data_IF_175690558157
#
_entry.id   IF_175690558157
#
_cell.length_a   1.000
_cell.length_b   1.000
_cell.length_c   1.000
_cell.angle_alpha   90.00
_cell.angle_beta   90.00
_cell.angle_gamma   90.00
#
_symmetry.space_group_name_H-M   'P 1'
#
loop_
_entity.id
_entity.type
_entity.pdbx_description
1 polymer ?
#
# COMPACT_ATOMS: atom_id res chain seq x y z
N UNK A 1 -0.34 -10.23 -22.74
CA UNK A 1 -0.28 -9.89 -21.03
C UNK A 1 0.23 -8.63 -20.74
N UNK A 2 -0.43 -8.15 -20.33
CA UNK A 2 -0.09 -6.42 -20.00
C UNK A 2 1.18 -7.02 -18.63
N UNK A 3 1.83 -6.22 -18.58
CA UNK A 3 2.94 -5.87 -17.89
C UNK A 3 2.38 -5.07 -16.42
N UNK A 4 2.57 -5.50 -15.40
CA UNK A 4 2.20 -4.66 -14.15
C UNK A 4 3.86 -4.71 -13.50
N UNK A 5 4.04 -3.50 -13.31
CA UNK A 5 5.63 -2.62 -12.58
C UNK A 5 5.72 -1.17 -12.02
N UNK A 6 6.19 -1.33 -10.99
CA UNK A 6 6.64 0.14 -10.13
C UNK A 6 8.19 0.13 -10.44
N UNK A 7 7.93 1.93 -10.29
CA UNK A 7 9.41 2.35 -9.63
C UNK A 7 9.79 2.55 -8.39
N UNK A 8 11.19 1.96 -8.32
CA UNK A 8 11.59 2.12 -6.89
C UNK A 8 13.27 2.28 -6.87
N UNK A 9 13.52 3.26 -6.21
CA UNK A 9 15.34 3.59 -6.01
C UNK A 9 15.53 3.62 -7.05
N UNK A 10 15.36 4.32 -8.28
CA UNK A 10 15.54 4.66 -9.75
C UNK A 10 15.34 3.70 -10.60
N UNK A 11 15.11 2.30 -10.12
CA UNK A 11 14.76 0.70 -10.79
C UNK A 11 13.41 0.37 -11.28
N UNK A 12 12.93 -0.08 -11.91
CA UNK A 12 11.61 -0.37 -12.53
C UNK A 12 11.50 -2.27 -12.33
N UNK A 13 10.69 -2.38 -11.24
CA UNK A 13 10.35 -3.55 -10.67
C UNK A 13 9.21 -4.34 -11.42
N UNK A 14 9.38 -5.18 -12.07
CA UNK A 14 8.53 -6.16 -12.58
C UNK A 14 7.70 -6.79 -11.47
N UNK A 15 6.35 -6.61 -11.69
CA UNK A 15 5.70 -7.55 -10.57
C UNK A 15 5.12 -9.20 -10.91
N UNK A 16 5.76 -9.97 -10.44
CA UNK A 16 5.11 -10.97 -11.23
C UNK A 16 4.45 -12.02 -10.32
N UNK A 17 4.02 -11.70 -9.10
CA UNK A 17 3.17 -12.15 -8.21
C UNK A 17 2.61 -11.49 -6.96
N UNK A 18 1.68 -11.65 -6.79
CA UNK A 18 0.41 -11.03 -5.44
C UNK A 18 0.39 -12.20 -4.57
N UNK A 19 1.30 -11.80 -3.49
CA UNK A 19 1.88 -12.49 -2.38
C UNK A 19 0.67 -12.72 -1.31
N UNK A 20 -0.19 -11.65 -1.16
CA UNK A 20 -1.16 -11.04 -0.26
C UNK A 20 -1.44 -10.19 -0.50
N UNK A 21 -2.78 -10.02 0.13
CA UNK A 21 -3.75 -8.68 0.13
C UNK A 21 -4.12 -8.59 1.15
N UNK A 22 -4.68 -7.49 1.48
CA UNK A 22 -5.63 -7.22 3.16
C UNK A 22 -5.71 -5.27 3.27
N UNK A 23 -7.11 -5.61 3.82
CA UNK A 23 -7.39 -3.94 4.04
C UNK A 23 -7.78 -3.21 5.35
N UNK A 24 -7.21 -2.11 5.17
CA UNK A 24 -7.03 -2.00 6.99
C UNK A 24 -8.41 -1.47 6.84
N UNK A 25 -9.38 -1.86 7.43
CA UNK A 25 -10.77 -2.00 7.39
C UNK A 25 -11.03 -0.52 8.80
N UNK A 26 -10.67 0.76 8.75
CA UNK A 26 -11.01 1.53 9.38
C UNK A 26 -11.70 1.86 10.03
N UNK A 27 -12.22 1.60 11.43
CA UNK A 27 -13.49 2.21 12.35
C UNK A 27 -13.61 3.46 11.87
N UNK A 28 -15.22 4.25 11.70
CA UNK A 28 -15.07 5.52 11.24
C UNK A 28 -14.95 6.23 12.69
N UNK A 29 -14.25 6.83 13.05
CA UNK A 29 -13.86 7.81 13.66
C UNK A 29 -12.93 8.85 13.25
N UNK A 30 -14.08 10.02 12.74
CA UNK A 30 -13.50 11.36 12.55
C UNK A 30 -12.73 12.00 13.81
N UNK A 31 -11.48 11.11 13.59
CA UNK A 31 -10.08 12.09 14.67
C UNK A 31 -9.99 13.15 14.13
N UNK A 32 -11.28 14.35 14.78
CA UNK A 32 -10.85 15.49 14.56
C UNK A 32 -9.29 15.79 15.31
N UNK A 33 -8.37 15.76 14.87
CA UNK A 33 -6.89 15.72 14.98
C UNK A 33 -6.72 17.74 15.26
N UNK A 34 -7.41 18.02 16.27
CA UNK A 34 -7.17 19.68 16.84
C UNK A 34 -6.13 20.32 16.63
N UNK A 35 -5.38 19.31 16.67
CA UNK A 35 -3.31 19.99 16.76
C UNK A 35 -2.54 19.54 15.78
N UNK A 36 -2.44 19.71 14.66
CA UNK A 36 -0.62 19.81 14.18
C UNK A 36 -0.30 18.38 14.12
N UNK A 37 -0.37 17.63 13.01
CA UNK A 37 0.48 16.62 12.04
C UNK A 37 -0.22 16.16 11.46
N UNK A 38 -0.05 16.46 9.99
CA UNK A 38 -0.55 15.48 8.86
C UNK A 38 -0.63 14.13 8.99
N UNK A 39 -1.38 13.40 9.47
CA UNK A 39 -1.33 11.95 8.82
C UNK A 39 -2.91 12.15 8.19
N UNK A 40 -2.62 11.91 6.71
CA UNK A 40 -3.63 11.64 5.92
C UNK A 40 -4.19 10.32 6.54
N UNK A 41 -5.39 10.17 6.87
CA UNK A 41 -5.66 8.44 7.07
C UNK A 41 -7.00 8.72 6.59
N UNK A 42 -7.03 7.98 5.29
CA UNK A 42 -8.07 7.93 4.18
C UNK A 42 -9.29 7.83 4.62
N UNK A 43 -10.34 8.31 4.90
CA UNK A 43 -11.72 8.03 5.69
C UNK A 43 -12.17 6.87 4.65
N UNK A 44 -11.26 6.05 4.03
CA UNK A 44 -12.16 5.51 3.06
C UNK A 44 -11.40 3.80 3.31
N UNK A 45 -9.95 3.98 4.25
CA UNK A 45 -8.80 2.73 4.75
C UNK A 45 -8.02 2.74 3.36
N UNK A 46 -6.96 1.61 3.91
CA UNK A 46 -5.96 1.73 2.55
C UNK A 46 -5.87 0.40 2.69
N UNK A 47 -6.06 0.03 0.75
CA UNK A 47 -5.99 -1.56 0.23
C UNK A 47 -4.13 -1.61 0.51
N UNK A 48 -3.95 -2.75 0.69
CA UNK A 48 -2.71 -3.03 0.83
C UNK A 48 -2.28 -4.20 -0.27
N UNK A 49 -1.08 -4.64 -0.95
CA UNK A 49 -0.62 -5.27 -1.97
C UNK A 49 1.01 -5.38 -0.93
N UNK A 50 1.02 -7.24 -0.50
CA UNK A 50 2.22 -7.82 -0.76
C UNK A 50 2.45 -8.31 -2.39
N UNK A 51 3.53 -7.81 -2.85
CA UNK A 51 3.99 -8.00 -4.19
C UNK A 51 5.27 -9.12 -4.09
N UNK A 52 5.62 -10.19 -5.07
CA UNK A 52 6.99 -10.20 -5.73
C UNK A 52 7.61 -9.96 -6.88
N UNK A 53 8.75 -9.46 -6.82
CA UNK A 53 8.85 -9.33 -8.38
C UNK A 53 10.10 -10.33 -8.97
N UNK A 54 10.38 -9.92 -10.32
CA UNK A 54 11.17 -10.88 -11.11
C UNK A 54 12.49 -11.20 -10.81
N UNK A 55 12.89 -10.20 -9.69
CA UNK A 55 14.37 -10.28 -9.32
C UNK A 55 13.99 -11.18 -8.04
N UNK A 56 12.83 -11.78 -7.09
CA UNK A 56 12.78 -12.24 -6.01
C UNK A 56 12.45 -11.44 -5.10
N UNK A 57 12.07 -10.19 -5.13
CA UNK A 57 12.18 -8.98 -4.24
C UNK A 57 10.42 -9.31 -3.35
N UNK A 58 10.28 -9.04 -2.42
CA UNK A 58 9.22 -8.94 -1.56
C UNK A 58 9.03 -7.16 -1.48
N UNK A 59 7.83 -6.84 -1.54
CA UNK A 59 7.05 -5.13 -1.39
C UNK A 59 6.30 -5.25 -0.94
N UNK A 60 5.38 -4.46 0.09
CA UNK A 60 4.48 -4.09 0.43
C UNK A 60 4.32 -2.47 -0.02
N UNK A 61 3.12 -2.66 -0.50
CA UNK A 61 2.61 -1.79 -1.48
C UNK A 61 1.20 -1.35 -1.01
N UNK A 62 0.71 0.00 -0.99
CA UNK A 62 -0.57 0.75 -0.63
C UNK A 62 -1.75 1.38 -1.75
N UNK A 63 -2.68 1.54 -1.99
CA UNK A 63 -3.61 2.21 -2.65
C UNK A 63 -4.14 3.67 -1.84
N UNK A 64 -3.78 4.56 -1.66
CA UNK A 64 -3.87 6.07 -0.79
C UNK A 64 -5.44 6.26 -1.93
N UNK A 65 -6.50 5.66 -1.63
CA UNK A 65 -7.94 6.19 -2.00
C UNK A 65 -8.47 7.27 -1.59
N UNK A 66 -8.41 8.34 -2.47
CA UNK A 66 -9.12 9.83 -2.28
C UNK A 66 -10.01 10.13 -2.98
N UNK A 67 -11.52 9.74 -2.51
CA UNK A 67 -12.48 10.39 -3.26
C UNK A 67 -12.75 12.35 -3.25
N UNK A 68 -12.79 12.30 -4.59
CA UNK A 68 -12.77 13.89 -4.70
C UNK A 68 -14.44 13.94 -5.87
N UNK A 69 -15.24 14.47 -5.33
CA UNK A 69 -16.39 14.91 -6.37
C UNK A 69 -17.25 13.49 -6.64
N UNK A 70 -17.12 12.51 -6.16
CA UNK A 70 -17.53 11.40 -6.87
C UNK A 70 -16.53 10.62 -7.44
N UNK A 71 -15.35 10.71 -7.99
CA UNK A 71 -14.20 10.29 -8.69
C UNK A 71 -13.38 9.58 -7.89
N UNK A 72 -13.34 8.04 -8.23
CA UNK A 72 -11.97 7.31 -7.27
C UNK A 72 -10.95 7.89 -7.80
N UNK A 73 -10.19 8.77 -7.02
CA UNK A 73 -8.42 9.20 -7.47
C UNK A 73 -7.60 8.33 -6.43
N UNK A 74 -6.52 8.29 -6.56
CA UNK A 74 -5.48 7.92 -5.31
C UNK A 74 -4.35 7.55 -6.34
N UNK A 75 -3.41 7.36 -5.28
CA UNK A 75 -1.68 6.53 -5.80
C UNK A 75 -1.01 5.81 -5.32
N UNK A 76 -0.24 4.86 -6.02
CA UNK A 76 -0.13 3.98 -5.24
C UNK A 76 1.26 4.51 -4.50
N UNK A 77 1.87 4.01 -3.51
CA UNK A 77 2.62 3.92 -2.19
C UNK A 77 3.41 2.98 -1.94
N UNK A 78 4.28 3.04 -2.12
CA UNK A 78 5.75 1.99 -1.62
C UNK A 78 5.54 1.82 -0.61
N UNK A 79 5.54 1.07 0.23
CA UNK A 79 5.30 1.08 2.03
C UNK A 79 6.70 0.73 2.36
N UNK A 80 7.22 -0.61 2.13
CA UNK A 80 8.35 -1.04 2.33
C UNK A 80 8.69 -1.88 1.67
N UNK A 81 10.23 -2.78 1.62
CA UNK A 81 10.58 -3.77 1.02
C UNK A 81 10.53 -5.29 2.35
N UNK A 82 10.54 -6.16 1.89
CA UNK A 82 10.55 -6.89 2.89
C UNK A 82 11.69 -8.18 3.21
N UNK A 83 12.57 -8.19 4.11
CA UNK A 83 13.06 -9.81 4.14
C UNK A 83 11.99 -11.00 4.10
N UNK A 84 13.27 -11.92 3.35
CA UNK A 84 12.12 -13.26 3.90
C UNK A 84 11.80 -13.76 4.90
N UNK A 85 12.38 -12.96 6.06
CA UNK A 85 12.09 -13.08 7.71
C UNK A 85 10.61 -12.50 8.05
N UNK A 86 10.48 -11.61 7.39
CA UNK A 86 9.07 -10.99 7.37
C UNK A 86 7.98 -11.11 6.64
N UNK A 87 7.73 -12.50 5.69
CA UNK A 87 6.62 -12.95 5.05
C UNK A 87 5.30 -13.52 5.38
N UNK A 88 5.89 -13.60 6.73
CA UNK A 88 4.59 -14.09 7.43
C UNK A 88 4.35 -13.59 9.12
N UNK A 89 4.77 -12.22 9.24
CA UNK A 89 4.56 -11.22 10.09
C UNK A 89 3.39 -10.59 10.18
N UNK A 90 2.55 -10.91 10.82
CA UNK A 90 1.40 -10.12 10.87
C UNK A 90 1.31 -8.46 10.92
N UNK A 91 1.09 -8.00 10.26
CA UNK A 91 1.11 -6.53 9.79
C UNK A 91 0.49 -5.04 11.52
N UNK A 92 -0.68 -5.90 12.06
CA UNK A 92 -0.72 -5.30 13.30
C UNK A 92 -0.34 -6.28 14.61
N UNK A 93 0.88 -6.08 15.15
CA UNK A 93 1.15 -6.17 16.22
C UNK A 93 0.91 -5.13 16.86
#
# INVERSE_FOLDING_TARGET
TEMIAFTWDEAVHEVVELVRFWEEKSPPRFRRSGRSNRWHISPFGREYYRVRTAEGRFFDLYFDRSIRRGEVSGRWVLWRELAPEDLDKPYFS
#
